data_IF_095492807439
#
_entry.id   IF_095492807439
#
_cell.length_a   1.000
_cell.length_b   1.000
_cell.length_c   1.000
_cell.angle_alpha   90.00
_cell.angle_beta   90.00
_cell.angle_gamma   90.00
#
_symmetry.space_group_name_H-M   'P 1'
#
loop_
_entity.id
_entity.type
_entity.pdbx_description
1 polymer ?
#
# COMPACT_ATOMS: atom_id res chain seq x y z
N UNK A 1 3.55 -22.12 -19.35
CA UNK A 1 4.15 -21.76 -18.27
C UNK A 1 5.02 -22.91 -17.22
N UNK A 2 6.27 -22.82 -17.03
CA UNK A 2 6.76 -23.87 -16.93
C UNK A 2 7.08 -24.25 -15.40
N UNK A 3 6.90 -25.44 -14.53
CA UNK A 3 6.56 -25.76 -12.97
C UNK A 3 7.71 -25.33 -12.27
N UNK A 4 8.93 -25.31 -13.16
CA UNK A 4 9.98 -25.17 -12.46
C UNK A 4 10.41 -23.63 -12.11
N UNK A 5 10.15 -22.62 -12.45
CA UNK A 5 10.12 -21.15 -11.64
C UNK A 5 9.28 -21.52 -10.43
N UNK A 6 8.46 -21.45 -10.24
CA UNK A 6 7.53 -21.93 -8.91
C UNK A 6 8.23 -21.92 -8.00
N UNK A 7 8.79 -23.10 -7.83
CA UNK A 7 9.20 -23.56 -7.28
C UNK A 7 10.68 -22.75 -6.53
N UNK A 8 11.64 -22.57 -7.64
CA UNK A 8 12.29 -21.31 -7.48
C UNK A 8 12.41 -19.75 -6.54
N UNK A 9 10.77 -19.60 -6.78
CA UNK A 9 10.46 -18.45 -6.31
C UNK A 9 9.98 -18.53 -4.83
N UNK A 10 9.66 -19.82 -4.67
CA UNK A 10 9.38 -20.54 -3.12
C UNK A 10 10.92 -20.70 -2.29
N UNK A 11 11.64 -20.96 -3.38
CA UNK A 11 12.97 -21.35 -2.51
C UNK A 11 13.76 -20.03 -2.32
N UNK A 12 14.21 -19.02 -2.50
CA UNK A 12 14.31 -17.78 -2.52
C UNK A 12 13.46 -17.37 -1.04
N UNK A 13 12.15 -17.72 -1.06
CA UNK A 13 11.23 -16.56 -0.19
C UNK A 13 11.35 -17.74 0.89
N UNK A 14 11.39 -18.32 1.06
CA UNK A 14 12.10 -19.27 2.30
C UNK A 14 13.28 -18.57 2.96
N UNK A 15 14.03 -18.89 2.11
CA UNK A 15 15.61 -18.45 2.21
C UNK A 15 15.39 -16.73 3.02
N UNK A 16 14.92 -16.13 2.25
CA UNK A 16 14.63 -14.73 2.81
C UNK A 16 13.70 -14.51 4.10
N UNK A 17 12.83 -15.36 4.03
CA UNK A 17 11.91 -15.67 5.23
C UNK A 17 12.91 -16.10 6.41
N UNK A 18 13.74 -16.90 6.54
CA UNK A 18 14.58 -17.35 7.22
C UNK A 18 15.43 -16.31 7.65
N UNK A 19 16.36 -15.52 6.54
CA UNK A 19 17.06 -14.08 7.20
C UNK A 19 16.35 -13.33 7.62
N UNK A 20 14.84 -12.85 7.45
CA UNK A 20 14.44 -12.06 8.21
C UNK A 20 13.85 -12.65 9.54
N UNK A 21 13.69 -14.06 9.87
CA UNK A 21 13.19 -14.24 11.69
C UNK A 21 15.05 -14.23 12.65
N UNK A 22 15.95 -14.29 11.76
CA UNK A 22 17.16 -14.27 12.50
C UNK A 22 17.55 -13.08 12.52
N UNK A 23 16.92 -11.06 11.73
CA UNK A 23 16.67 -9.86 12.86
C UNK A 23 15.86 -10.13 13.65
N UNK A 24 15.22 -10.69 14.08
CA UNK A 24 13.97 -10.90 15.07
C UNK A 24 14.53 -10.80 16.11
N UNK A 25 14.30 -9.92 17.12
CA UNK A 25 15.36 -9.48 18.86
C UNK A 25 14.16 -9.11 19.65
N UNK A 26 14.24 -10.18 20.95
CA UNK A 26 13.44 -10.11 21.98
C UNK A 26 13.99 -9.60 23.56
N UNK A 27 14.83 -8.75 23.22
CA UNK A 27 15.19 -8.03 24.09
C UNK A 27 14.07 -6.57 25.01
N UNK A 28 13.58 -6.51 24.20
CA UNK A 28 11.85 -5.47 24.74
C UNK A 28 10.67 -5.82 24.02
N UNK A 29 10.76 -7.54 24.19
CA UNK A 29 9.61 -7.82 23.03
C UNK A 29 10.20 -8.19 21.86
N UNK A 30 9.38 -8.34 20.79
CA UNK A 30 9.61 -8.92 19.28
C UNK A 30 9.90 -7.75 18.59
N UNK A 31 10.78 -7.22 17.77
CA UNK A 31 11.30 -6.12 17.41
C UNK A 31 12.74 -6.30 16.28
N UNK A 32 12.26 -5.96 15.04
CA UNK A 32 13.21 -6.13 14.25
C UNK A 32 13.63 -4.68 13.67
N UNK A 33 15.05 -5.06 13.19
CA UNK A 33 15.82 -3.33 12.91
C UNK A 33 15.19 -3.28 11.63
N UNK A 34 15.55 -1.47 11.32
CA UNK A 34 14.99 -1.12 9.76
C UNK A 34 15.97 -1.68 8.66
N UNK A 35 17.31 -2.05 9.04
CA UNK A 35 17.97 -2.82 8.08
C UNK A 35 18.97 -2.73 8.58
N UNK A 36 19.86 -4.18 8.54
CA UNK A 36 20.57 -5.03 9.01
C UNK A 36 22.13 -4.86 9.50
N UNK A 37 22.17 -4.76 10.99
CA UNK A 37 23.31 -4.50 11.49
C UNK A 37 23.08 -2.86 12.27
N UNK A 38 21.95 -2.38 12.43
CA UNK A 38 21.31 -1.74 13.89
C UNK A 38 20.75 -2.30 14.59
N UNK A 39 21.82 -1.13 15.46
CA UNK A 39 21.26 -1.56 17.30
C UNK A 39 20.50 -1.55 18.16
N UNK A 40 19.85 -0.10 17.28
CA UNK A 40 19.00 0.99 18.20
C UNK A 40 17.73 0.04 17.80
N UNK A 41 16.74 0.76 18.96
CA UNK A 41 15.34 0.31 18.71
C UNK A 41 14.71 1.19 18.00
N UNK A 42 14.08 1.40 16.78
CA UNK A 42 13.28 2.64 16.33
C UNK A 42 12.04 2.66 16.83
N UNK A 43 11.66 4.38 16.88
CA UNK A 43 9.95 4.38 17.43
C UNK A 43 9.11 3.67 16.31
N UNK A 44 9.26 3.14 14.96
CA UNK A 44 8.47 2.29 14.30
C UNK A 44 8.67 0.96 14.28
N UNK A 45 9.15 0.40 15.20
CA UNK A 45 9.56 -0.80 15.53
C UNK A 45 8.03 -2.43 15.63
N UNK A 46 6.98 -1.56 15.97
CA UNK A 46 5.68 -2.00 16.16
C UNK A 46 4.85 -1.78 14.67
N UNK A 47 5.47 -0.77 13.84
CA UNK A 47 4.35 -0.75 12.18
C UNK A 47 4.50 -1.56 11.75
N UNK A 48 3.61 -1.80 10.93
CA UNK A 48 3.02 -2.55 9.49
C UNK A 48 4.22 -1.99 8.47
N UNK A 49 5.03 -1.09 8.36
CA UNK A 49 5.97 -0.06 7.12
C UNK A 49 7.44 -0.92 7.63
N UNK A 50 7.86 -0.97 8.74
CA UNK A 50 9.26 -1.36 8.81
C UNK A 50 9.10 -2.04 10.33
N UNK A 51 8.40 -1.99 10.99
CA UNK A 51 8.50 -3.03 12.39
C UNK A 51 7.84 -4.27 12.09
N UNK A 52 7.55 -5.16 13.58
CA UNK A 52 6.98 -6.46 13.35
C UNK A 52 5.49 -6.15 13.01
N UNK A 53 4.93 -5.83 12.35
CA UNK A 53 3.65 -5.60 12.34
C UNK A 53 3.54 -5.83 11.10
N UNK A 54 4.89 -5.68 10.07
CA UNK A 54 4.63 -5.86 8.61
C UNK A 54 5.02 -7.86 8.66
N UNK A 55 5.47 -8.45 9.48
CA UNK A 55 6.11 -9.49 9.64
C UNK A 55 4.36 -10.59 9.37
N UNK A 56 3.51 -9.46 10.10
CA UNK A 56 1.91 -10.64 10.43
C UNK A 56 1.52 -10.98 8.52
N UNK A 57 1.86 -9.85 7.12
CA UNK A 57 1.18 -10.25 6.31
C UNK A 57 2.09 -11.37 5.82
N UNK A 58 3.47 -11.37 6.11
CA UNK A 58 4.83 -11.98 5.13
C UNK A 58 3.98 -14.14 6.35
N UNK A 59 3.74 -14.19 7.00
CA UNK A 59 3.15 -15.04 8.00
C UNK A 59 1.80 -15.46 7.34
N UNK A 60 0.98 -14.73 7.28
CA UNK A 60 -0.48 -14.93 6.73
C UNK A 60 -0.68 -15.32 4.83
N UNK A 61 0.48 -14.63 4.57
CA UNK A 61 1.00 -15.08 3.10
C UNK A 61 1.60 -17.09 3.20
N UNK A 62 2.60 -17.06 3.87
CA UNK A 62 2.93 -18.29 3.99
C UNK A 62 2.35 -19.74 4.64
N UNK A 63 0.98 -18.61 5.28
CA UNK A 63 -0.31 -20.16 5.86
C UNK A 63 -0.69 -20.67 4.53
N UNK A 64 -0.25 -20.03 3.19
CA UNK A 64 -1.18 -20.25 1.91
C UNK A 64 -0.12 -21.55 1.69
N UNK A 65 1.06 -21.10 1.62
CA UNK A 65 1.96 -21.83 1.03
C UNK A 65 2.72 -23.53 2.13
N UNK A 66 2.50 -23.10 3.55
CA UNK A 66 2.49 -24.19 4.31
C UNK A 66 1.81 -23.63 5.77
N UNK A 67 2.09 -25.10 6.56
CA UNK A 67 1.68 -24.32 7.66
C UNK A 67 2.85 -24.04 8.28
N UNK A 68 2.75 -23.07 9.79
CA UNK A 68 3.74 -22.39 10.61
C UNK A 68 4.36 -22.83 11.00
N UNK A 69 5.84 -22.65 11.50
CA UNK A 69 6.69 -23.69 12.36
C UNK A 69 6.38 -22.80 13.62
N UNK A 70 6.68 -23.75 14.73
CA UNK A 70 7.08 -23.42 16.20
C UNK A 70 7.17 -21.73 16.47
N UNK A 71 8.71 -21.46 15.77
CA UNK A 71 9.12 -19.95 15.28
C UNK A 71 8.17 -18.86 15.44
N UNK A 72 7.71 -19.29 14.43
CA UNK A 72 6.55 -18.60 13.30
C UNK A 72 5.58 -18.46 14.20
N UNK A 73 4.36 -19.50 15.28
CA UNK A 73 3.51 -19.46 15.90
C UNK A 73 3.94 -18.14 16.89
N UNK A 74 5.73 -18.42 17.49
CA UNK A 74 5.97 -17.52 18.99
C UNK A 74 5.88 -16.31 18.06
N UNK A 75 6.53 -15.62 16.99
CA UNK A 75 6.74 -14.38 16.47
C UNK A 75 4.93 -13.86 16.51
N UNK A 76 4.30 -14.68 15.74
CA UNK A 76 2.58 -13.71 15.69
C UNK A 76 2.08 -13.64 17.28
N UNK A 77 2.16 -14.59 17.85
CA UNK A 77 1.76 -14.37 18.97
C UNK A 77 2.42 -13.28 19.90
N UNK A 78 3.41 -13.16 20.02
CA UNK A 78 4.23 -12.30 20.10
C UNK A 78 3.98 -10.39 19.76
N UNK A 79 3.95 -10.70 18.28
CA UNK A 79 3.31 -9.60 18.02
C UNK A 79 1.80 -8.93 18.49
N UNK A 80 1.09 -10.09 18.48
CA UNK A 80 -0.84 -9.62 18.73
C UNK A 80 -0.31 -9.37 20.31
N UNK A 81 -0.20 -9.61 21.53
CA UNK A 81 0.58 -9.47 22.56
C UNK A 81 1.17 -7.92 22.59
N UNK A 82 2.09 -7.25 22.33
CA UNK A 82 2.95 -6.29 21.99
C UNK A 82 1.84 -5.30 21.28
N UNK A 83 1.21 -5.74 20.01
CA UNK A 83 0.04 -4.42 19.81
C UNK A 83 -0.61 -4.46 20.31
N UNK A 84 -1.37 -5.36 20.84
CA UNK A 84 -3.06 -5.31 22.28
C UNK A 84 -2.83 -4.47 23.09
N UNK A 85 -1.49 -4.96 23.59
CA UNK A 85 -0.89 -4.03 25.21
C UNK A 85 -0.68 -2.73 24.95
N UNK A 86 -0.48 -1.99 23.57
CA UNK A 86 -0.26 -0.65 23.36
C UNK A 86 -1.42 0.11 22.43
N UNK A 87 -2.67 -0.12 22.31
CA UNK A 87 -3.73 -0.23 21.37
C UNK A 87 -4.22 1.51 22.64
N UNK A 88 -4.28 1.08 23.88
CA UNK A 88 -5.02 2.21 24.51
C UNK A 88 -3.99 3.62 24.91
N UNK A 89 -2.73 3.36 24.77
CA UNK A 89 -1.91 4.61 24.57
C UNK A 89 -1.32 5.13 23.34
N UNK A 90 -1.67 4.28 22.12
CA UNK A 90 -1.25 5.04 20.63
C UNK A 90 -2.21 5.67 20.59
N UNK A 91 -1.94 6.52 19.58
CA UNK A 91 -2.16 8.07 19.12
C UNK A 91 -2.10 8.06 17.48
N UNK A 92 -1.15 7.29 17.23
CA UNK A 92 -1.24 7.64 15.96
C UNK A 92 -1.89 6.77 15.14
N UNK A 93 -2.83 7.33 13.74
CA UNK A 93 -3.97 6.62 13.10
C UNK A 93 -3.41 5.95 11.72
N UNK A 94 -2.28 6.13 11.54
CA UNK A 94 -1.50 6.26 9.82
C UNK A 94 -1.97 4.94 9.48
N UNK A 95 -2.52 4.15 7.90
CA UNK A 95 -2.49 2.73 7.72
C UNK A 95 -1.35 2.00 8.26
N UNK A 96 0.44 2.40 7.67
CA UNK A 96 1.45 1.89 7.91
C UNK A 96 2.04 1.65 8.95
N UNK A 97 1.85 2.47 10.76
CA UNK A 97 2.21 2.92 11.54
C UNK A 97 1.62 2.38 12.86
N UNK A 98 0.12 3.28 12.63
CA UNK A 98 -0.68 3.77 14.23
C UNK A 98 -1.80 2.71 14.44
N UNK A 99 -2.81 2.92 14.77
CA UNK A 99 -3.99 1.71 14.79
C UNK A 99 -4.46 1.90 13.66
N UNK A 100 -4.77 2.39 12.82
CA UNK A 100 -5.52 1.40 11.53
C UNK A 100 -4.28 0.55 11.00
N UNK A 101 -2.72 0.88 11.09
CA UNK A 101 -1.95 -0.83 11.09
C UNK A 101 -2.26 -1.75 12.03
N UNK A 102 -2.84 -1.15 13.31
CA UNK A 102 -3.08 -2.48 14.14
C UNK A 102 -4.55 -3.12 13.62
N UNK A 103 -5.37 -2.50 13.45
CA UNK A 103 -6.97 -2.96 12.61
C UNK A 103 -6.35 -4.32 11.61
N UNK A 104 -5.65 -4.06 10.34
CA UNK A 104 -4.88 -4.54 9.54
C UNK A 104 -3.50 -5.85 10.15
N UNK A 105 -2.73 -5.70 10.83
CA UNK A 105 -2.10 -6.90 11.44
C UNK A 105 -2.78 -7.38 12.22
N UNK A 106 -3.77 -7.29 13.02
CA UNK A 106 -4.56 -8.51 13.75
C UNK A 106 -5.69 -8.81 13.28
N UNK A 107 -6.17 -8.63 11.76
CA UNK A 107 -7.35 -9.32 10.92
C UNK A 107 -6.52 -10.07 9.74
N UNK A 108 -5.11 -9.83 9.57
CA UNK A 108 -4.34 -10.55 8.81
C UNK A 108 -3.74 -11.47 9.48
N UNK A 109 -3.76 -11.82 10.88
CA UNK A 109 -3.14 -12.71 11.95
C UNK A 109 -4.58 -13.67 12.15
N UNK A 110 -5.68 -13.13 11.63
CA UNK A 110 -7.33 -14.00 12.34
C UNK A 110 -6.73 -14.02 13.47
N UNK A 111 -6.58 -13.31 14.31
CA UNK A 111 -6.92 -12.85 15.90
C UNK A 111 -7.94 -11.64 16.01
N UNK A 112 -8.60 -12.14 17.18
CA UNK A 112 -9.03 -10.65 17.73
C UNK A 112 -8.48 -9.42 17.78
N UNK A 113 -9.00 -8.39 18.30
CA UNK A 113 -8.50 -7.06 19.16
C UNK A 113 -8.75 -5.71 18.04
N UNK A 114 -8.90 -5.44 16.67
CA UNK A 114 -9.55 -5.04 15.99
C UNK A 114 -10.48 -3.93 16.07
N UNK A 115 -11.20 -4.12 17.14
CA UNK A 115 -12.75 -3.72 17.81
C UNK A 115 -12.07 -2.50 19.31
N UNK A 116 -10.51 -2.77 19.83
CA UNK A 116 -10.15 -1.99 20.26
C UNK A 116 -9.35 -0.43 19.58
N UNK A 117 -8.73 -1.20 18.66
CA UNK A 117 -8.32 0.04 17.84
C UNK A 117 -9.41 0.74 17.23
N UNK A 118 -10.49 0.20 16.57
CA UNK A 118 -10.96 1.05 16.26
C UNK A 118 -12.01 2.14 17.34
N UNK A 119 -12.40 1.65 18.30
CA UNK A 119 -12.76 1.96 19.41
C UNK A 119 -11.79 3.06 19.88
N UNK A 120 -10.26 3.66 19.88
CA UNK A 120 -9.56 3.74 20.37
C UNK A 120 -9.24 5.02 18.73
N UNK A 121 -9.36 5.05 17.43
CA UNK A 121 -9.64 5.96 16.69
C UNK A 121 -10.49 7.11 16.70
N UNK A 122 -11.87 6.05 17.25
CA UNK A 122 -13.62 6.95 17.71
C UNK A 122 -12.27 7.83 18.09
N UNK A 123 -12.57 7.68 19.72
CA UNK A 123 -11.93 8.58 20.77
C UNK A 123 -10.87 9.22 20.76
N UNK A 124 -10.08 9.60 19.90
CA UNK A 124 -8.88 10.60 19.30
C UNK A 124 -9.58 11.11 18.40
N UNK A 125 -10.95 11.12 17.67
CA UNK A 125 -11.30 12.12 16.87
C UNK A 125 -11.56 13.35 17.62
N UNK A 126 -10.90 14.37 16.41
CA UNK A 126 -10.92 15.79 17.08
C UNK A 126 -12.09 16.15 16.37
N UNK A 127 -12.83 17.82 16.51
CA UNK A 127 -13.64 17.86 15.48
C UNK A 127 -13.60 17.86 13.66
N UNK A 128 -12.08 18.28 13.52
CA UNK A 128 -11.98 18.28 12.58
C UNK A 128 -10.99 17.59 11.65
N UNK A 129 -10.39 16.11 12.34
CA UNK A 129 -10.14 14.95 12.24
C UNK A 129 -9.07 14.61 13.35
N UNK A 130 -8.33 13.86 12.55
CA UNK A 130 -6.90 12.92 13.36
C UNK A 130 -5.92 13.70 13.51
N UNK A 131 -5.01 14.29 14.39
CA UNK A 131 -3.80 15.16 14.50
C UNK A 131 -2.93 14.06 14.35
N UNK A 132 -1.99 14.17 13.35
CA UNK A 132 -0.57 13.87 13.14
C UNK A 132 0.53 13.57 14.07
N UNK A 133 1.08 12.31 14.24
CA UNK A 133 2.40 12.62 15.13
C UNK A 133 3.69 12.48 14.20
N UNK A 134 3.37 12.16 12.99
CA UNK A 134 4.86 11.90 12.16
C UNK A 134 5.50 13.39 11.36
N UNK A 135 4.23 14.45 11.36
CA UNK A 135 4.84 15.74 10.66
C UNK A 135 4.00 16.80 11.91
N UNK A 136 4.88 17.83 11.94
CA UNK A 136 4.59 19.11 12.33
C UNK A 136 5.36 20.15 12.44
N UNK A 137 5.59 21.23 13.13
CA UNK A 137 6.41 22.22 13.21
C UNK A 137 8.02 21.69 13.01
N UNK A 138 8.96 22.26 12.32
CA UNK A 138 8.48 23.39 11.46
C UNK A 138 8.30 23.87 10.13
N UNK A 139 7.84 22.29 9.43
CA UNK A 139 7.45 21.86 8.39
C UNK A 139 5.78 22.29 7.94
N UNK A 140 5.11 22.06 9.14
CA UNK A 140 3.93 22.67 9.38
C UNK A 140 3.65 23.45 10.41
N UNK A 141 2.06 23.39 10.57
CA UNK A 141 1.56 24.16 11.85
C UNK A 141 1.69 23.28 12.90
N UNK A 142 1.78 23.45 14.37
CA UNK A 142 1.02 22.19 15.32
C UNK A 142 -0.62 22.03 15.02
N UNK A 143 -0.53 20.58 15.88
CA UNK A 143 -2.10 19.41 15.66
C UNK A 143 -1.96 19.57 13.94
N UNK A 144 -1.55 19.52 13.03
CA UNK A 144 -1.28 18.91 11.42
C UNK A 144 -2.21 17.88 11.50
N UNK A 145 -3.50 18.05 10.53
CA UNK A 145 -4.01 17.08 9.70
C UNK A 145 -3.59 16.60 8.79
N UNK A 146 -3.92 15.17 8.30
CA UNK A 146 -3.23 14.93 6.65
C UNK A 146 -4.98 13.84 6.23
N UNK A 147 -5.01 14.44 5.00
CA UNK A 147 -5.95 13.66 4.26
C UNK A 147 -5.65 12.56 4.39
N UNK A 148 -4.50 12.05 3.18
CA UNK A 148 -4.36 11.07 2.80
C UNK A 148 -4.35 9.72 2.77
N UNK A 149 -3.91 8.52 1.62
CA UNK A 149 -4.23 7.53 2.06
C UNK A 149 -3.55 6.17 3.40
N UNK A 150 -2.43 7.16 3.83
CA UNK A 150 -1.47 6.65 4.10
C UNK A 150 -0.82 6.73 5.68
N UNK A 151 -0.68 8.70 6.04
CA UNK A 151 -0.90 9.12 7.00
C UNK A 151 -2.41 9.53 8.07
N UNK A 152 -3.07 9.97 6.66
CA UNK A 152 -4.02 11.06 6.65
C UNK A 152 -5.53 10.08 6.92
N UNK A 153 -6.60 11.02 6.71
CA UNK A 153 -8.01 10.19 7.08
C UNK A 153 -8.87 9.26 5.96
N UNK A 154 -8.09 9.60 4.61
CA UNK A 154 -8.18 8.15 3.88
C UNK A 154 -7.73 7.01 4.08
N UNK A 155 -6.81 6.56 5.17
CA UNK A 155 -6.10 6.07 5.47
C UNK A 155 -6.88 5.11 6.35
N UNK A 156 -7.64 6.71 7.32
CA UNK A 156 -8.20 6.04 8.19
C UNK A 156 -9.59 5.28 7.76
N UNK A 157 -10.43 6.25 6.76
CA UNK A 157 -11.29 5.41 5.96
C UNK A 157 -11.14 4.01 5.83
N UNK A 158 -10.41 4.13 4.93
CA UNK A 158 -9.87 2.65 4.52
C UNK A 158 -9.81 1.73 5.44
N UNK A 159 -9.23 2.00 6.52
CA UNK A 159 -9.20 1.02 7.64
C UNK A 159 -10.81 0.57 8.08
N UNK A 160 -11.68 1.75 8.56
CA UNK A 160 -12.76 1.85 8.62
C UNK A 160 -13.81 0.99 7.82
N UNK A 161 -13.38 0.62 6.68
CA UNK A 161 -14.33 0.29 5.56
C UNK A 161 -13.68 -1.43 5.67
N UNK A 162 -12.74 -1.73 6.00
CA UNK A 162 -11.66 -2.93 6.13
C UNK A 162 -12.26 -3.73 7.49
N UNK A 163 -12.55 -2.72 8.65
CA UNK A 163 -12.92 -3.41 9.86
C UNK A 163 -14.56 -3.72 9.66
N UNK A 164 -15.24 -3.19 9.10
CA UNK A 164 -16.80 -3.05 8.72
C UNK A 164 -16.42 -4.49 8.11
N UNK A 165 -15.85 -4.65 7.21
CA UNK A 165 -15.81 -6.10 5.79
C UNK A 165 -15.73 -7.06 7.22
N UNK A 166 -14.61 -7.01 7.68
CA UNK A 166 -14.18 -7.76 9.49
C UNK A 166 -14.96 -8.13 10.21
N UNK A 167 -16.60 -7.63 10.26
CA UNK A 167 -17.36 -7.57 11.69
C UNK A 167 -17.40 -6.53 12.42
N UNK A 168 -16.52 -5.82 12.64
CA UNK A 168 -16.25 -4.91 13.83
C UNK A 168 -17.36 -3.99 13.79
N UNK A 169 -17.55 -3.65 14.99
CA UNK A 169 -18.37 -3.18 15.83
C UNK A 169 -17.82 -1.67 15.28
N UNK A 170 -19.01 -0.24 15.49
CA UNK A 170 -18.73 1.18 15.06
C UNK A 170 -18.27 1.01 13.82
N UNK A 171 -17.32 0.48 13.34
CA UNK A 171 -15.95 0.41 11.79
C UNK A 171 -17.38 1.32 10.92
N UNK A 172 -18.55 1.22 10.73
CA UNK A 172 -19.61 2.21 9.69
C UNK A 172 -19.38 3.49 10.24
N UNK A 173 -19.67 3.81 11.75
CA UNK A 173 -19.73 5.30 12.04
C UNK A 173 -17.90 5.81 12.06
N UNK A 174 -17.14 5.29 12.18
CA UNK A 174 -15.85 5.83 12.27
C UNK A 174 -15.49 5.96 10.35
N UNK A 175 -16.11 4.97 9.46
CA UNK A 175 -15.80 5.29 7.84
C UNK A 175 -16.93 6.81 7.64
N UNK A 176 -18.20 6.86 8.08
CA UNK A 176 -18.50 7.83 7.71
C UNK A 176 -18.30 9.27 8.31
N UNK A 177 -17.44 9.02 9.67
CA UNK A 177 -16.67 10.02 10.43
C UNK A 177 -15.81 10.47 9.69
N UNK A 178 -14.71 9.61 8.90
CA UNK A 178 -13.66 9.85 8.29
C UNK A 178 -14.30 10.73 6.74
N UNK A 179 -14.98 10.27 6.42
CA UNK A 179 -15.57 10.71 4.85
C UNK A 179 -16.00 12.17 4.96
N UNK A 180 -16.77 12.42 6.04
CA UNK A 180 -17.37 13.62 6.54
C UNK A 180 -16.05 15.13 6.46
N UNK A 181 -15.05 14.44 7.12
CA UNK A 181 -13.92 15.05 7.14
C UNK A 181 -13.35 15.32 6.09
N UNK A 182 -13.32 14.04 5.21
CA UNK A 182 -12.58 14.78 3.81
C UNK A 182 -13.88 15.20 2.80
N UNK A 183 -14.67 15.15 3.43
CA UNK A 183 -15.69 16.45 2.44
C UNK A 183 -15.51 17.23 2.70
N UNK A 184 -15.22 17.81 3.82
CA UNK A 184 -15.17 18.87 4.27
C UNK A 184 -14.17 19.93 3.76
N UNK A 185 -13.04 19.25 3.57
CA UNK A 185 -11.44 19.38 3.17
C UNK A 185 -10.76 19.26 1.37
N UNK A 186 -12.47 18.93 0.77
CA UNK A 186 -12.36 19.41 -0.69
C UNK A 186 -12.25 20.67 -1.01
N UNK A 187 -11.49 20.92 -2.06
CA UNK A 187 -11.65 22.09 -2.71
C UNK A 187 -11.97 22.03 -4.34
N UNK A 188 -12.66 23.30 -4.61
CA UNK A 188 -13.40 23.49 -5.77
C UNK A 188 -12.42 23.90 -6.66
N UNK A 189 -12.11 22.62 -7.79
CA UNK A 189 -11.04 23.37 -8.75
C UNK A 189 -11.90 24.02 -10.53
N UNK A 190 -11.45 24.23 -11.28
CA UNK A 190 -12.07 24.28 -12.58
C UNK A 190 -12.02 22.81 -12.74
N UNK A 191 -11.38 22.03 -13.01
CA UNK A 191 -11.78 21.02 -13.33
C UNK A 191 -12.00 19.38 -12.75
N UNK A 192 -12.79 19.80 -11.22
CA UNK A 192 -13.25 18.91 -10.85
C UNK A 192 -13.14 19.31 -9.07
N UNK A 193 -12.34 18.55 -8.43
CA UNK A 193 -12.36 18.42 -6.77
C UNK A 193 -10.68 18.18 -6.63
N UNK A 194 -9.99 18.75 -5.75
CA UNK A 194 -8.86 18.13 -5.01
C UNK A 194 -8.73 18.05 -3.49
N UNK A 195 -7.98 17.76 -3.34
CA UNK A 195 -7.14 17.38 -1.95
C UNK A 195 -6.13 17.42 -1.90
N UNK A 196 -5.40 19.00 -0.97
CA UNK A 196 -4.12 18.69 -0.51
C UNK A 196 -4.02 17.54 0.52
N UNK A 197 -2.98 16.86 0.27
CA UNK A 197 -2.03 15.65 1.36
C UNK A 197 -2.11 16.67 2.85
N UNK A 198 -1.54 17.46 2.90
CA UNK A 198 -2.10 18.46 4.24
C UNK A 198 -2.69 19.75 3.29
N UNK A 199 -4.17 20.10 4.36
CA UNK A 199 -4.84 20.94 4.19
C UNK A 199 -4.17 22.26 4.32
N UNK A 200 -4.41 23.16 3.33
CA UNK A 200 -3.66 24.65 2.67
C UNK A 200 -3.42 25.49 4.40
N UNK A 201 -4.40 25.40 5.26
CA UNK A 201 -4.24 26.18 6.72
C UNK A 201 -3.37 25.17 7.76
N UNK A 202 -2.24 24.81 7.62
CA UNK A 202 -1.20 23.41 7.61
C UNK A 202 -0.23 24.48 7.33
N UNK A 203 -0.18 24.61 6.15
CA UNK A 203 1.65 24.75 5.70
C UNK A 203 1.94 26.57 6.10
N UNK A 204 3.18 26.25 6.12
CA UNK A 204 4.04 27.45 6.28
C UNK A 204 4.51 28.09 4.92
N UNK A 205 4.50 27.22 4.05
CA UNK A 205 4.84 27.92 3.00
C UNK A 205 3.95 27.49 1.72
N UNK A 206 3.46 27.71 0.40
CA UNK A 206 2.82 27.62 -0.07
C UNK A 206 2.37 25.75 -0.58
N UNK A 207 1.40 25.29 -0.28
CA UNK A 207 1.12 23.52 -0.88
C UNK A 207 1.83 23.35 -1.73
N UNK A 208 2.67 22.27 -1.84
CA UNK A 208 2.78 21.57 -3.26
C UNK A 208 1.32 20.17 -3.24
N UNK A 209 0.78 20.11 -4.79
CA UNK A 209 0.10 19.09 -4.65
C UNK A 209 0.83 17.71 -4.95
N UNK A 210 0.33 16.27 -4.53
CA UNK A 210 0.94 15.20 -4.54
C UNK A 210 -0.29 14.20 -5.47
N UNK A 211 -0.36 14.00 -6.68
CA UNK A 211 -1.30 13.71 -7.09
C UNK A 211 -1.64 12.41 -7.25
N UNK A 212 -0.51 11.32 -7.04
CA UNK A 212 -0.49 9.71 -6.88
C UNK A 212 -1.16 9.43 -5.74
N UNK A 213 -0.38 8.09 -5.37
CA UNK A 213 -1.63 6.79 -4.35
C UNK A 213 -1.45 7.53 -3.03
N UNK A 214 -0.42 7.24 -2.56
CA UNK A 214 0.16 7.16 -1.05
C UNK A 214 -0.02 7.80 -0.55
N UNK A 215 0.53 9.67 -0.80
CA UNK A 215 0.34 11.07 -0.23
C UNK A 215 -0.59 11.72 -0.99
N UNK A 216 -1.71 11.21 -2.11
CA UNK A 216 -2.29 12.07 -2.81
C UNK A 216 -3.67 11.96 -3.35
N UNK A 217 -4.10 12.90 -4.04
CA UNK A 217 -5.66 12.90 -4.70
C UNK A 217 -6.20 11.05 -5.54
N UNK A 218 -5.04 10.76 -5.72
CA UNK A 218 -5.86 9.19 -6.47
C UNK A 218 -5.86 8.43 -5.32
N UNK A 219 -5.41 8.28 -3.79
CA UNK A 219 -5.54 7.32 -2.97
C UNK A 219 -6.85 8.25 -2.30
N UNK A 220 -7.06 9.63 -1.74
CA UNK A 220 -7.74 10.11 -1.37
C UNK A 220 -9.42 9.60 -2.19
N UNK A 221 -9.28 9.78 -3.27
CA UNK A 221 -10.81 9.55 -4.53
C UNK A 221 -10.45 8.29 -4.78
N UNK A 222 -10.29 7.36 -4.26
CA UNK A 222 -10.35 5.97 -4.00
C UNK A 222 -11.41 5.18 -2.76
N UNK A 223 -10.29 6.17 -1.62
CA UNK A 223 -11.44 5.84 -0.21
C UNK A 223 -12.32 6.67 -0.03
N UNK A 224 -12.49 7.38 -0.99
CA UNK A 224 -14.74 8.03 -0.92
C UNK A 224 -15.01 7.29 -1.98
N UNK A 225 -14.67 6.69 -3.05
CA UNK A 225 -15.43 5.87 -4.25
C UNK A 225 -15.71 4.44 -3.40
N UNK A 226 -14.49 3.87 -2.51
CA UNK A 226 -14.87 2.65 -1.96
C UNK A 226 -16.29 2.67 -0.89
N UNK A 227 -15.60 3.97 -0.08
CA UNK A 227 -16.92 4.56 0.87
C UNK A 227 -18.06 4.83 0.71
N UNK A 228 -18.80 5.15 -0.97
CA UNK A 228 -19.87 5.88 -1.23
C UNK A 228 -20.32 4.44 -1.33
N UNK A 229 -19.95 3.52 -1.70
CA UNK A 229 -20.57 1.99 -1.94
C UNK A 229 -20.58 1.46 -0.95
N UNK A 230 -20.02 1.08 0.07
CA UNK A 230 -19.95 0.33 1.18
C UNK A 230 -20.63 1.13 2.49
N UNK A 231 -20.59 2.10 2.63
CA UNK A 231 -21.64 2.92 3.25
C UNK A 231 -23.35 4.03 2.62
N UNK A 232 -23.49 3.80 1.56
CA UNK A 232 -24.32 3.64 0.90
C UNK A 232 -24.89 5.34 0.54
N UNK A 233 -23.63 6.18 0.35
CA UNK A 233 -23.41 7.73 0.16
C UNK A 233 -23.15 7.64 -1.27
N UNK A 234 -23.53 7.75 -2.03
CA UNK A 234 -23.65 8.68 -3.53
C UNK A 234 -22.32 9.62 -3.79
N UNK A 235 -22.88 11.00 -2.68
CA UNK A 235 -22.36 11.91 -2.73
C UNK A 235 -20.83 11.65 -2.51
N UNK A 236 -20.03 10.79 -1.85
CA UNK A 236 -18.31 10.13 -1.88
C UNK A 236 -18.02 9.75 -3.46
N UNK A 237 -19.12 8.74 -4.21
CA UNK A 237 -18.55 8.48 -5.69
C UNK A 237 -18.63 9.83 -6.15
N UNK A 238 -19.81 10.43 -5.62
CA UNK A 238 -19.79 11.87 -7.18
C UNK A 238 -18.10 12.56 -6.84
N UNK A 239 -17.90 12.84 -5.21
CA UNK A 239 -16.85 13.60 -5.13
C UNK A 239 -15.34 12.86 -5.56
N UNK A 240 -15.34 11.74 -5.53
CA UNK A 240 -14.34 10.66 -6.23
C UNK A 240 -14.09 10.72 -7.77
N UNK A 241 -15.45 10.87 -8.78
CA UNK A 241 -15.48 11.09 -9.84
C UNK A 241 -15.06 12.09 -10.17
N UNK A 242 -15.57 13.55 -9.64
CA UNK A 242 -14.34 14.68 -9.88
C UNK A 242 -12.99 15.08 -9.74
N UNK A 243 -12.85 14.46 -8.38
CA UNK A 243 -11.38 13.87 -7.87
C UNK A 243 -10.80 13.17 -9.38
N UNK A 244 -10.90 12.39 -9.97
CA UNK A 244 -10.36 11.55 -10.78
C UNK A 244 -10.78 12.36 -12.20
N UNK A 245 -11.57 13.07 -12.75
CA UNK A 245 -11.66 13.94 -13.91
C UNK A 245 -10.13 14.68 -13.52
N UNK A 246 -10.38 15.84 -12.31
CA UNK A 246 -8.98 16.60 -11.79
C UNK A 246 -7.86 16.02 -12.49
N UNK A 247 -7.63 14.45 -11.31
CA UNK A 247 -6.43 14.00 -11.62
C UNK A 247 -5.86 13.46 -13.21
N UNK A 248 -6.87 13.42 -14.07
CA UNK A 248 -6.59 13.50 -15.73
C UNK A 248 -6.39 14.58 -16.00
N UNK A 249 -6.25 15.41 -15.72
CA UNK A 249 -6.10 17.13 -16.20
C UNK A 249 -4.58 17.17 -16.10
N UNK A 250 -4.40 16.47 -14.81
CA UNK A 250 -3.07 16.71 -14.47
C UNK A 250 -1.71 15.94 -15.17
N UNK A 251 -2.16 14.90 -16.03
CA UNK A 251 -1.55 13.96 -16.25
C UNK A 251 -1.46 13.83 -17.77
N UNK A 252 -0.15 12.97 -18.25
CA UNK A 252 0.07 13.11 -19.68
C UNK A 252 -0.33 11.69 -20.19
N UNK A 253 -0.90 11.73 -21.33
CA UNK A 253 -1.94 10.64 -21.68
C UNK A 253 -1.20 10.21 -23.08
N UNK A 254 0.20 10.73 -23.41
CA UNK A 254 0.54 10.42 -24.60
C UNK A 254 1.08 8.71 -24.81
N UNK A 255 1.20 7.93 -26.15
CA UNK A 255 1.56 6.94 -26.23
C UNK A 255 0.76 5.22 -26.08
N UNK A 256 -1.06 5.94 -25.76
CA UNK A 256 -1.68 5.28 -25.15
C UNK A 256 -1.55 5.32 -23.53
N UNK A 257 -0.56 5.84 -22.85
CA UNK A 257 -0.37 5.60 -21.35
C UNK A 257 -1.36 6.86 -20.06
N UNK A 258 -1.05 6.52 -19.21
CA UNK A 258 -1.78 7.67 -18.16
C UNK A 258 -0.73 7.77 -16.96
N UNK A 259 -0.26 8.86 -16.28
CA UNK A 259 1.07 8.93 -16.01
C UNK A 259 0.99 10.50 -15.14
N UNK A 260 1.15 10.87 -13.81
CA UNK A 260 1.12 12.23 -13.26
C UNK A 260 2.13 12.44 -12.72
N UNK A 261 2.46 14.11 -12.27
CA UNK A 261 4.00 14.10 -11.90
C UNK A 261 4.04 13.69 -10.60
N UNK A 262 4.89 13.18 -10.08
CA UNK A 262 4.81 13.02 -8.22
C UNK A 262 4.66 13.99 -7.61
N UNK A 263 5.15 15.63 -7.74
CA UNK A 263 4.42 16.71 -6.82
C UNK A 263 4.40 17.77 -8.08
N UNK A 264 3.43 18.78 -8.01
CA UNK A 264 3.08 20.04 -8.38
C UNK A 264 3.37 21.21 -7.86
N UNK A 265 4.28 22.11 -7.88
CA UNK A 265 5.02 21.91 -9.04
C UNK A 265 6.30 20.91 -8.87
N UNK A 266 6.98 20.51 -9.48
CA UNK A 266 8.11 19.46 -9.79
C UNK A 266 9.56 20.29 -8.55
N UNK A 267 10.15 19.31 -7.70
CA UNK A 267 10.91 19.40 -7.22
C UNK A 267 12.14 19.26 -7.78
N UNK A 268 13.12 20.23 -7.93
CA UNK A 268 14.31 20.48 -8.55
C UNK A 268 15.10 18.85 -8.01
N UNK A 269 15.86 18.12 -9.32
CA UNK A 269 16.90 17.28 -8.87
C UNK A 269 16.50 16.07 -8.16
N UNK A 270 14.41 16.01 -8.35
CA UNK A 270 13.86 14.77 -8.46
C UNK A 270 13.55 14.00 -9.54
N UNK A 271 12.78 12.97 -9.45
CA UNK A 271 12.26 12.52 -10.48
C UNK A 271 10.68 12.98 -10.60
N UNK A 272 10.54 13.50 -11.88
CA UNK A 272 9.31 14.53 -11.89
C UNK A 272 8.07 13.23 -12.25
N UNK A 273 8.63 12.38 -12.92
CA UNK A 273 7.92 10.94 -12.92
C UNK A 273 8.34 9.49 -12.27
N UNK A 274 7.69 8.64 -11.27
CA UNK A 274 8.03 7.59 -10.93
C UNK A 274 6.98 6.36 -11.77
N UNK A 275 7.26 4.80 -11.41
CA UNK A 275 6.47 4.47 -11.71
C UNK A 275 6.24 3.21 -10.84
N UNK A 276 6.12 3.57 -9.73
CA UNK A 276 6.16 2.98 -8.27
C UNK A 276 4.48 2.36 -7.78
N UNK A 277 4.27 2.26 -6.55
CA UNK A 277 3.29 2.06 -5.78
C UNK A 277 2.73 3.30 -5.02
N UNK A 278 3.74 4.56 -4.64
CA UNK A 278 3.34 5.34 -3.44
C UNK A 278 3.10 6.45 -4.54
N UNK A 279 3.92 6.88 -5.81
CA UNK A 279 4.17 8.26 -6.45
C UNK A 279 4.43 7.65 -8.12
N UNK A 280 3.62 6.30 -8.67
CA UNK A 280 3.44 6.29 -10.04
C UNK A 280 2.01 6.13 -10.61
N UNK A 281 1.92 5.47 -12.03
CA UNK A 281 0.88 4.90 -12.11
C UNK A 281 0.64 3.01 -11.73
N UNK A 282 1.37 2.39 -11.08
CA UNK A 282 0.93 1.61 -10.72
C UNK A 282 -0.03 1.59 -9.24
N UNK A 283 0.81 2.39 -8.31
CA UNK A 283 -0.45 2.69 -7.71
C UNK A 283 -1.94 3.91 -7.85
N UNK A 284 -1.58 4.57 -8.60
CA UNK A 284 -3.00 5.48 -9.35
C UNK A 284 -3.52 4.58 -10.16
N UNK A 285 -3.50 3.54 -10.46
CA UNK A 285 -4.37 2.31 -11.19
C UNK A 285 -5.40 1.92 -10.20
N UNK A 286 -5.50 1.78 -9.10
CA UNK A 286 -5.70 1.69 -8.09
C UNK A 286 -7.70 2.74 -7.70
N UNK A 287 -7.21 3.74 -8.32
CA UNK A 287 -8.34 4.89 -7.85
C UNK A 287 -8.93 4.11 -8.87
N UNK A 288 -9.10 3.52 -10.35
CA UNK A 288 -9.76 3.09 -11.34
C UNK A 288 -10.72 1.95 -11.20
N UNK A 289 -9.83 1.24 -10.06
CA UNK A 289 -10.18 -0.04 -9.78
C UNK A 289 -11.36 0.23 -8.50
N UNK A 290 -11.54 1.11 -7.51
CA UNK A 290 -12.25 1.38 -6.89
C UNK A 290 -13.61 2.11 -7.81
N UNK A 291 -13.44 2.99 -8.70
CA UNK A 291 -14.40 3.84 -9.54
C UNK A 291 -15.32 2.69 -9.97
N UNK A 292 -14.47 1.75 -10.86
CA UNK A 292 -15.56 0.32 -11.23
C UNK A 292 -16.06 -0.04 -10.59
N UNK A 293 -15.15 -0.55 -9.03
CA UNK A 293 -16.21 -1.07 -8.41
C UNK A 293 -17.48 -0.48 -7.32
N UNK A 294 -17.11 0.75 -7.80
CA UNK A 294 -18.18 1.68 -7.31
C UNK A 294 -19.18 1.95 -8.87
N UNK A 295 -19.32 1.37 -9.58
CA UNK A 295 -20.07 1.32 -10.65
C UNK A 295 -19.96 2.63 -11.72
N UNK A 296 -18.86 3.43 -11.63
CA UNK A 296 -18.99 4.57 -11.88
C UNK A 296 -18.42 3.95 -13.75
N UNK A 297 -19.41 4.72 -14.92
CA UNK A 297 -19.09 4.55 -16.32
C UNK A 297 -18.70 5.47 -17.16
N UNK A 298 -18.22 6.46 -16.15
CA UNK A 298 -17.41 7.44 -17.29
C UNK A 298 -16.49 8.58 -16.38
N UNK A 299 -15.25 8.66 -16.55
CA UNK A 299 -14.42 9.76 -16.23
C UNK A 299 -13.66 10.37 -17.03
N UNK A 300 -14.05 11.73 -17.68
CA UNK A 300 -13.05 12.41 -18.35
C UNK A 300 -13.13 11.68 -19.98
N UNK A 301 -14.75 11.13 -20.09
CA UNK A 301 -14.76 10.26 -22.06
C UNK A 301 -14.57 9.29 -21.88
N UNK A 302 -13.89 8.54 -20.65
CA UNK A 302 -13.36 7.03 -20.83
C UNK A 302 -14.10 6.30 -19.48
N UNK A 303 -14.36 4.81 -19.63
CA UNK A 303 -14.73 4.15 -18.24
C UNK A 303 -13.42 3.87 -18.01
N UNK A 304 -13.72 3.74 -15.82
CA UNK A 304 -12.65 3.97 -15.33
C UNK A 304 -11.44 2.88 -15.57
N UNK A 305 -11.95 1.26 -16.02
CA UNK A 305 -10.73 0.76 -16.46
C UNK A 305 -10.24 1.00 -17.89
N UNK A 306 -10.58 1.83 -18.60
CA UNK A 306 -9.55 2.38 -19.56
C UNK A 306 -8.43 2.73 -19.27
N UNK A 307 -8.52 4.28 -17.98
CA UNK A 307 -7.38 4.25 -17.46
C UNK A 307 -6.98 3.27 -16.38
N UNK A 308 -7.41 2.74 -15.88
CA UNK A 308 -6.36 1.61 -15.23
C UNK A 308 -5.33 0.97 -16.26
N UNK A 309 -6.15 0.59 -17.28
CA UNK A 309 -5.23 0.24 -18.65
C UNK A 309 -3.86 1.27 -18.97
N UNK A 310 -4.34 2.61 -19.24
CA UNK A 310 -3.31 3.47 -19.48
C UNK A 310 -2.38 3.13 -18.34
N UNK A 311 -2.68 3.54 -17.17
CA UNK A 311 -1.59 3.38 -15.84
C UNK A 311 -0.94 2.39 -16.30
N UNK A 312 -0.96 1.07 -16.52
CA UNK A 312 -0.34 -0.40 -16.63
C UNK A 312 0.28 -0.30 -17.61
N UNK A 313 0.09 0.25 -19.09
CA UNK A 313 0.89 0.48 -20.09
C UNK A 313 1.84 1.17 -19.57
N UNK A 314 1.67 2.84 -19.13
CA UNK A 314 2.98 3.44 -18.69
C UNK A 314 4.04 2.85 -17.38
N UNK A 315 3.52 1.97 -16.85
CA UNK A 315 4.35 0.98 -16.06
C UNK A 315 4.95 0.32 -16.62
N UNK A 316 4.02 -0.63 -17.72
CA UNK A 316 5.17 -1.42 -18.36
C UNK A 316 5.74 -1.21 -19.45
N UNK A 317 5.65 0.00 -20.03
CA UNK A 317 6.32 0.69 -21.17
C UNK A 317 7.46 1.69 -20.55
N UNK A 318 7.57 1.51 -19.13
CA UNK A 318 8.92 2.71 -18.56
C UNK A 318 10.06 2.19 -18.62
N UNK A 319 10.29 0.87 -18.93
CA UNK A 319 11.85 0.12 -18.96
C UNK A 319 12.27 -0.34 -17.80
N UNK A 320 11.00 -0.33 -16.79
CA UNK A 320 10.87 -1.20 -15.44
C UNK A 320 11.59 -3.00 -15.98
N UNK A 321 11.77 -3.49 -15.21
CA UNK A 321 12.78 -3.05 -13.91
C UNK A 321 13.58 -2.64 -13.64
N UNK A 322 14.60 -2.15 -14.99
CA UNK A 322 16.24 -2.18 -15.38
C UNK A 322 15.86 -0.75 -14.42
N UNK A 323 17.06 -0.73 -13.54
CA UNK A 323 17.32 0.53 -12.39
C UNK A 323 18.27 1.68 -13.21
N UNK A 324 17.20 2.64 -13.98
CA UNK A 324 17.48 3.76 -14.49
C UNK A 324 17.52 5.04 -13.83
N UNK A 325 18.65 5.61 -13.30
CA UNK A 325 18.78 7.23 -13.06
C UNK A 325 18.91 8.16 -13.48
N UNK A 326 18.02 9.25 -13.97
CA UNK A 326 16.70 9.56 -13.14
C UNK A 326 15.64 8.35 -13.56
N UNK A 327 14.74 8.13 -12.96
CA UNK A 327 13.48 7.55 -13.24
C UNK A 327 12.84 6.13 -12.61
N UNK A 328 14.10 5.36 -11.92
CA UNK A 328 13.22 4.36 -10.93
C UNK A 328 14.49 4.61 -9.54
N UNK A 329 13.77 3.96 -8.72
CA UNK A 329 14.51 4.50 -7.70
C UNK A 329 15.58 3.28 -6.75
N UNK A 330 16.06 2.59 -7.68
CA UNK A 330 16.99 1.60 -7.40
C UNK A 330 16.90 0.64 -6.43
N UNK A 331 15.23 0.10 -6.39
CA UNK A 331 14.78 -0.59 -5.17
C UNK A 331 13.90 -1.97 -6.07
N UNK A 332 14.14 -2.86 -4.53
CA UNK A 332 13.06 -3.59 -5.04
C UNK A 332 12.22 -4.06 -4.43
N UNK A 333 11.88 -3.31 -3.36
CA UNK A 333 10.77 -2.69 -2.27
C UNK A 333 9.74 -2.57 -2.67
N UNK A 334 8.12 -2.78 -1.58
CA UNK A 334 6.44 -2.82 -1.71
C UNK A 334 6.39 -1.34 -2.01
N UNK A 335 6.85 -0.35 -1.54
CA UNK A 335 6.31 1.20 -1.59
C UNK A 335 6.54 1.79 -2.62
N UNK A 336 8.25 1.21 -2.81
CA UNK A 336 8.92 2.30 -4.20
C UNK A 336 9.25 1.20 -5.31
N UNK A 337 9.13 0.30 -5.55
CA UNK A 337 10.26 -0.19 -5.79
C UNK A 337 9.42 -1.83 -6.67
N UNK A 338 10.33 -2.75 -7.07
CA UNK A 338 10.01 -3.69 -8.35
C UNK A 338 9.06 -4.68 -7.62
N UNK A 339 8.89 -4.99 -6.48
CA UNK A 339 7.76 -5.73 -5.63
C UNK A 339 6.36 -5.37 -5.75
N UNK A 340 6.12 -3.97 -5.18
CA UNK A 340 5.28 -2.67 -4.94
C UNK A 340 4.58 -3.12 -6.61
N UNK A 341 5.01 -3.06 -7.88
CA UNK A 341 4.62 -3.15 -9.49
C UNK A 341 4.44 -4.65 -9.80
N UNK A 342 5.01 -5.47 -8.88
CA UNK A 342 4.73 -6.80 -9.33
C UNK A 342 3.47 -7.05 -9.08
N UNK A 343 3.08 -7.11 -7.81
CA UNK A 343 1.91 -7.10 -7.05
C UNK A 343 0.50 -6.52 -7.82
N UNK A 344 0.80 -5.17 -8.13
CA UNK A 344 -0.33 -4.31 -9.19
C UNK A 344 -0.61 -5.22 -10.12
N UNK A 345 0.36 -5.82 -11.01
CA UNK A 345 0.33 -6.86 -12.04
C UNK A 345 0.04 -7.92 -11.73
N UNK A 346 -0.08 -8.58 -10.44
CA UNK A 346 -0.54 -9.74 -10.22
C UNK A 346 -1.97 -9.81 -9.87
N UNK A 347 -2.51 -8.86 -8.83
CA UNK A 347 -4.01 -8.40 -9.32
C UNK A 347 -4.71 -8.34 -10.30
N UNK A 348 -3.57 -7.63 -11.25
CA UNK A 348 -4.37 -7.28 -12.38
C UNK A 348 -4.56 -8.71 -13.39
N UNK A 349 -3.81 -9.29 -13.35
CA UNK A 349 -3.67 -10.96 -13.95
C UNK A 349 -4.42 -11.77 -13.41
N UNK A 350 -4.73 -11.66 -12.13
CA UNK A 350 -6.32 -12.52 -11.03
C UNK A 350 -7.57 -11.97 -11.24
N UNK A 351 -7.81 -10.80 -11.71
CA UNK A 351 -8.85 -10.06 -11.94
C UNK A 351 -9.35 -10.44 -13.28
N UNK A 352 -8.85 -9.82 -14.03
CA UNK A 352 -8.81 -9.70 -15.51
C UNK A 352 -8.45 -10.97 -16.30
N UNK A 353 -7.55 -12.10 -16.19
CA UNK A 353 -7.09 -13.34 -16.80
C UNK A 353 -5.84 -12.49 -18.28
N UNK A 354 -5.47 -11.27 -17.90
CA UNK A 354 -4.98 -10.93 -19.48
C UNK A 354 -3.04 -11.26 -19.02
N UNK A 355 -2.60 -12.50 -20.48
CA UNK A 355 -1.72 -12.91 -20.15
C UNK A 355 -0.33 -12.04 -19.93
N UNK A 356 -0.56 -10.64 -20.98
CA UNK A 356 0.58 -10.13 -20.82
C UNK A 356 1.12 -8.61 -19.03
N UNK A 357 -0.60 -9.33 -18.62
CA UNK A 357 -0.12 -9.17 -16.92
C UNK A 357 0.60 -10.17 -16.12
N UNK A 358 0.67 -11.29 -16.40
CA UNK A 358 1.19 -12.28 -15.75
C UNK A 358 2.63 -12.50 -16.31
N UNK A 359 2.76 -12.14 -17.16
CA UNK A 359 3.82 -12.37 -17.98
C UNK A 359 4.98 -10.81 -17.57
N UNK A 360 4.75 -9.77 -17.36
CA UNK A 360 5.42 -8.90 -17.00
C UNK A 360 5.51 -9.05 -15.07
N UNK A 361 4.49 -10.26 -14.30
CA UNK A 361 4.88 -9.86 -12.66
C UNK A 361 5.47 -10.89 -12.63
N UNK A 362 5.88 -11.76 -13.60
CA UNK A 362 6.97 -13.35 -13.83
C UNK A 362 8.40 -12.22 -13.78
N UNK A 363 8.10 -11.66 -15.21
CA UNK A 363 9.61 -11.15 -15.38
C UNK A 363 10.12 -10.12 -14.12
N UNK A 364 9.23 -9.21 -12.93
CA UNK A 364 9.63 -8.42 -12.35
C UNK A 364 10.26 -9.72 -11.20
N UNK A 365 9.33 -10.70 -10.81
CA UNK A 365 9.81 -11.91 -10.09
C UNK A 365 11.44 -12.26 -10.20
N UNK A 366 11.30 -12.59 -11.39
CA UNK A 366 12.91 -13.30 -11.80
C UNK A 366 13.77 -12.45 -11.87
N UNK A 367 13.63 -11.06 -12.18
CA UNK A 367 14.25 -10.03 -11.57
C UNK A 367 14.83 -10.07 -9.92
N UNK A 368 13.64 -9.93 -9.52
CA UNK A 368 13.77 -10.28 -7.48
C UNK A 368 14.76 -11.40 -7.63
N UNK A 369 14.75 -12.25 -8.29
CA UNK A 369 15.60 -13.60 -7.88
C UNK A 369 16.64 -13.47 -8.18
N UNK A 370 17.08 -13.09 -9.50
CA UNK A 370 18.39 -12.38 -9.80
C UNK A 370 19.24 -11.36 -8.84
N UNK A 371 18.56 -10.86 -8.37
CA UNK A 371 19.16 -9.32 -7.48
C UNK A 371 19.39 -9.96 -5.88
N UNK A 372 18.73 -11.10 -5.75
CA UNK A 372 19.08 -11.73 -4.44
C UNK A 372 20.24 -11.96 -4.00
N UNK A 373 21.15 -11.22 -3.27
CA UNK A 373 22.22 -11.54 -2.41
C UNK A 373 21.93 -12.77 -1.69
N UNK A 374 22.54 -13.66 -2.24
CA UNK A 374 22.67 -15.04 -1.41
C UNK A 374 24.05 -15.02 -0.52
N UNK A 375 23.82 -15.80 0.79
CA UNK A 375 24.81 -15.83 1.98
C UNK A 375 24.02 -17.19 2.73
N UNK A 376 24.50 -18.48 2.43
CA UNK A 376 24.65 -19.69 2.97
C UNK A 376 23.22 -20.20 2.74
N UNK A 377 22.27 -20.09 3.61
CA UNK A 377 20.31 -20.37 3.62
C UNK A 377 19.76 -18.91 3.37
N UNK A 378 20.78 -18.06 3.57
CA UNK A 378 20.29 -16.73 3.14
C UNK A 378 19.81 -15.79 2.03
N UNK A 379 18.87 -15.22 2.10
CA UNK A 379 18.48 -14.53 0.85
C UNK A 379 18.50 -12.86 1.31
N UNK A 380 18.55 -11.81 0.89
CA UNK A 380 18.27 -11.01 0.94
C UNK A 380 18.67 -9.73 -0.04
N UNK A 381 18.19 -8.08 -0.09
CA UNK A 381 18.20 -7.41 -0.82
C UNK A 381 18.77 -6.55 -0.29
N UNK A 382 19.70 -5.20 -1.29
CA UNK A 382 19.78 -4.11 -0.96
C UNK A 382 19.97 -3.23 -2.10
N UNK A 383 19.11 -2.27 -1.86
CA UNK A 383 18.84 -0.86 -2.52
C UNK A 383 20.26 0.25 -2.99
N UNK A 384 19.90 1.18 -3.24
CA UNK A 384 20.43 2.41 -3.98
C UNK A 384 20.44 3.23 -3.92
N UNK A 385 20.72 4.18 -2.69
CA UNK A 385 20.21 5.92 -2.48
C UNK A 385 21.08 6.69 -3.21
N UNK A 386 20.83 7.10 -4.32
CA UNK A 386 21.52 7.95 -5.41
C UNK A 386 21.81 9.32 -5.07
N UNK A 387 21.43 9.91 -4.02
CA UNK A 387 21.82 11.08 -3.44
C UNK A 387 22.74 10.83 -2.45
N UNK A 388 22.88 9.52 -1.49
CA UNK A 388 24.08 9.29 -0.76
C UNK A 388 25.41 9.62 -1.18
N UNK A 389 26.32 9.74 0.02
CA UNK A 389 27.68 9.48 -0.41
C UNK A 389 28.14 8.12 -0.12
N UNK A 390 27.39 7.65 0.55
CA UNK A 390 27.46 5.92 -0.13
C UNK A 390 25.96 5.28 -0.27
N UNK A 391 25.93 5.10 -1.50
CA UNK A 391 24.96 5.15 -2.04
C UNK A 391 24.46 3.48 -1.92
N UNK A 392 24.96 2.63 -1.57
CA UNK A 392 24.59 1.14 -1.62
C UNK A 392 23.84 0.75 0.10
N UNK A 393 22.69 0.96 0.16
CA UNK A 393 22.32 0.81 1.68
C UNK A 393 22.28 -0.59 2.12
N UNK A 394 23.03 -0.50 3.52
CA UNK A 394 23.01 -2.14 4.06
C UNK A 394 21.02 -2.45 3.86
N UNK A 395 20.85 -3.94 4.03
CA UNK A 395 19.83 -4.99 3.75
C UNK A 395 18.53 -4.57 4.83
N UNK A 396 17.33 -3.89 4.07
CA UNK A 396 16.10 -4.22 4.53
C UNK A 396 15.32 -4.97 5.23
N UNK A 397 14.88 -4.86 6.50
CA UNK A 397 14.49 -6.21 6.73
C UNK A 397 13.01 -6.36 6.79
N UNK A 398 12.02 -5.18 7.00
CA UNK A 398 10.46 -5.32 6.99
C UNK A 398 9.84 -5.19 5.90
N UNK A 399 8.02 -4.59 5.54
CA UNK A 399 7.94 -4.90 4.79
C UNK A 399 7.49 -4.20 3.71
N UNK A 400 7.48 -2.51 3.59
CA UNK A 400 7.78 -1.76 2.72
C UNK A 400 8.64 -1.75 1.98
N UNK A 401 10.42 -1.88 2.89
CA UNK A 401 11.19 -1.41 1.73
C UNK A 401 12.56 -2.93 2.35
N UNK A 402 12.12 -3.87 2.58
CA UNK A 402 12.94 -4.89 3.14
C UNK A 402 12.69 -6.43 2.76
N UNK A 403 13.53 -7.13 3.22
CA UNK A 403 13.38 -8.41 2.98
C UNK A 403 11.79 -9.72 2.68
N UNK A 404 11.53 -8.81 4.05
CA UNK A 404 9.92 -9.29 4.62
C UNK A 404 8.85 -9.38 3.37
N UNK A 405 8.90 -8.06 2.47
CA UNK A 405 7.65 -7.95 1.79
C UNK A 405 8.18 -8.45 0.60
N UNK A 406 9.70 -8.66 -0.10
CA UNK A 406 9.70 -9.18 -1.21
C UNK A 406 9.58 -11.15 -1.00
N UNK A 407 9.57 -11.35 0.27
CA UNK A 407 9.47 -13.32 0.21
C UNK A 407 8.24 -13.06 0.01
N UNK A 408 7.37 -12.43 0.80
CA UNK A 408 5.18 -12.55 0.31
C UNK A 408 5.49 -12.21 -0.67
N UNK A 409 5.69 -10.96 -1.63
CA UNK A 409 5.29 -11.68 -3.00
C UNK A 409 5.75 -12.86 -3.77
N UNK A 410 7.57 -12.79 -2.96
CA UNK A 410 7.88 -14.32 -4.19
C UNK A 410 7.00 -15.98 -3.85
N UNK A 411 6.32 -15.85 -2.78
CA UNK A 411 5.37 -16.99 -2.11
C UNK A 411 4.38 -16.48 -3.12
N UNK A 412 3.70 -15.52 -2.74
CA UNK A 412 2.47 -15.39 -3.64
C UNK A 412 2.67 -15.55 -4.98
N UNK A 413 3.34 -15.58 -6.28
CA UNK A 413 3.63 -15.33 -7.07
C UNK A 413 3.73 -16.98 -7.59
N UNK A 414 4.62 -17.64 -6.72
CA UNK A 414 5.20 -18.90 -6.86
C UNK A 414 3.66 -20.20 -6.95
N UNK A 415 2.71 -19.41 -6.04
CA UNK A 415 1.52 -20.05 -5.73
C UNK A 415 0.78 -19.96 -6.69
N UNK A 416 0.28 -19.04 -7.05
CA UNK A 416 -0.18 -18.19 -8.57
C UNK A 416 0.26 -18.96 -9.36
N UNK A 417 1.36 -18.92 -9.78
CA UNK A 417 1.95 -19.83 -10.97
C UNK A 417 1.30 -21.34 -11.12
N UNK A 418 1.38 -22.17 -9.65
CA UNK A 418 0.80 -23.65 -9.46
C UNK A 418 -0.73 -23.77 -9.41
N UNK A 419 -1.45 -22.79 -8.87
CA UNK A 419 -2.86 -23.10 -8.47
C UNK A 419 -3.74 -22.07 -9.81
N UNK A 420 -3.05 -21.36 -10.14
CA UNK A 420 -3.30 -20.24 -11.51
C UNK A 420 -3.95 -19.10 -10.85
N UNK A 421 -5.74 -18.47 -11.33
CA UNK A 421 -6.00 -17.29 -10.86
C UNK A 421 -6.70 -17.35 -9.87
N UNK A 422 -7.63 -19.17 -9.31
CA UNK A 422 -7.73 -19.60 -8.20
C UNK A 422 -7.14 -19.55 -6.77
N UNK A 423 -5.57 -19.01 -7.21
CA UNK A 423 -4.58 -19.07 -5.66
C UNK A 423 -5.32 -18.12 -4.80
N UNK A 424 -5.78 -18.46 -3.83
CA UNK A 424 -6.12 -17.30 -2.73
C UNK A 424 -5.23 -16.63 -2.35
N UNK A 425 -5.96 -15.21 -2.53
CA UNK A 425 -4.99 -13.85 -2.23
C UNK A 425 -4.77 -13.77 -0.82
N UNK A 426 -4.14 -13.21 -0.23
CA UNK A 426 -3.62 -12.47 1.20
C UNK A 426 -4.45 -10.91 0.53
N UNK A 427 -5.80 -10.74 1.06
CA UNK A 427 -6.37 -9.19 1.00
C UNK A 427 -5.58 -8.15 1.80
N UNK A 428 -5.68 -6.99 1.69
CA UNK A 428 -5.14 -6.27 1.94
C UNK A 428 -5.86 -4.70 2.29
N UNK A 429 -6.15 -4.11 3.51
CA UNK A 429 -6.38 -2.71 3.68
C UNK A 429 -6.34 -2.10 2.26
N UNK A 430 -5.10 -1.56 1.96
CA UNK A 430 -4.93 -1.10 0.27
C UNK A 430 -4.83 -1.39 -0.81
N UNK A 431 -5.75 -2.48 -1.06
CA UNK A 431 -5.54 -3.42 -2.25
C UNK A 431 -6.42 -4.40 -2.35
N UNK A 432 -7.16 -4.68 -1.07
CA UNK A 432 -8.65 -5.34 -1.58
C UNK A 432 -9.51 -5.25 -2.66
N UNK A 433 -9.66 -4.32 -2.88
CA UNK A 433 -10.65 -4.02 -4.17
C UNK A 433 -10.07 -4.36 -5.49
N UNK A 434 -8.76 -4.79 -5.57
CA UNK A 434 -8.36 -4.80 -7.10
C UNK A 434 -8.23 -6.63 -7.58
N UNK A 435 -8.50 -7.19 -6.71
CA UNK A 435 -9.06 -8.62 -6.35
C UNK A 435 -9.84 -9.12 -7.04
N UNK A 436 -10.16 -10.21 -8.03
CA UNK A 436 -11.28 -10.58 -8.32
C UNK A 436 -13.07 -10.24 -6.84
N UNK A 437 -13.70 -9.57 -7.73
CA UNK A 437 -15.14 -9.97 -6.62
C UNK A 437 -15.45 -11.39 -6.26
N UNK A 438 -16.05 -11.73 -5.38
CA UNK A 438 -16.49 -13.41 -5.25
C UNK A 438 -17.60 -12.79 -6.35
N UNK A 439 -18.43 -13.53 -6.97
CA UNK A 439 -18.89 -13.61 -8.21
C UNK A 439 -20.43 -13.62 -7.51
N UNK A 440 -20.81 -12.00 -7.68
CA UNK A 440 -21.93 -11.76 -6.79
C UNK A 440 -23.42 -11.43 -8.28
N UNK A 441 -23.47 -12.90 -9.01
CA UNK A 441 -24.57 -13.11 -9.52
C UNK A 441 -24.78 -11.80 -10.73
N UNK A 442 -23.72 -11.33 -11.33
CA UNK A 442 -23.82 -10.26 -12.71
C UNK A 442 -23.55 -10.73 -13.78
N UNK A 443 -24.68 -11.46 -13.86
CA UNK A 443 -24.88 -11.90 -15.71
C UNK A 443 -23.81 -11.71 -16.60
N UNK A 444 -23.62 -12.24 -17.39
CA UNK A 444 -22.77 -11.58 -18.66
C UNK A 444 -23.28 -10.80 -18.98
N UNK A 445 -22.68 -9.33 -19.57
CA UNK A 445 -23.95 -8.59 -19.92
C UNK A 445 -23.12 -8.88 -21.33
N UNK A 446 -24.19 -8.55 -21.99
CA UNK A 446 -24.09 -9.20 -23.20
C UNK A 446 -23.46 -8.06 -24.58
#
# INVERSE_FOLDING_TARGET
MTSGNAQGYRDVAEAAWRWVLDQVRWDDGPWIPESAGISEISEYRDTMYSGVGGLAYVLAEIRFARGWTAEERGVAEAIVNRLTGRIEDEIDCSLFGGLVSSIGVLTALEVPGAQAAVDRLIALRTRDGWPQTAIGPPGFLPDTLVNDATLGTAGILLGALWARRAGVANAGDLGAQAADVLMADREQVPTGVNWHWVPHRFHAEPAREMPNFSHGLAGIAASLALAGTELDRPDLTGAAVLGAEHLVTLGRTDGGGFVVPRTIPSKPGQDVYTYNWCHGPAGTSLLFLALDLAGVEDVAGEPPLAWHRRCLHSTRSSGLPARRHPGFWDNDGRCCGTTGVGEVFLDSWQRFGRTDDLEFAVHLADTLVERAVRDGPHAYWRFIEHLGPEPLLPPGVGWMQGAAGIAAFLFRISRVLRDGRDATPVTRMDSWWALPTPDTGRGPRG
#
